data_IF_227161455184
#
_entry.id   IF_227161455184
#
_cell.length_a   1.000
_cell.length_b   1.000
_cell.length_c   1.000
_cell.angle_alpha   90.00
_cell.angle_beta   90.00
_cell.angle_gamma   90.00
#
_symmetry.space_group_name_H-M   'P 1'
#
loop_
_entity.id
_entity.type
_entity.pdbx_description
1 polymer ?
#
# COMPACT_ATOMS: atom_id res chain seq x y z
N UNK A 1 -19.12 -1.02 -8.39
CA UNK A 1 -18.69 -0.31 -7.58
C UNK A 1 -17.03 -0.48 -7.70
N UNK A 2 -16.11 0.31 -8.43
CA UNK A 2 -15.09 -0.05 -8.82
C UNK A 2 -14.16 0.48 -7.72
N UNK A 3 -12.75 -0.10 -6.99
CA UNK A 3 -11.75 0.43 -6.58
C UNK A 3 -10.55 0.77 -6.62
N UNK A 4 -10.22 1.94 -6.55
CA UNK A 4 -8.82 3.04 -7.01
C UNK A 4 -8.19 3.30 -5.96
N UNK A 5 -7.05 2.51 -6.22
CA UNK A 5 -6.13 3.20 -5.20
C UNK A 5 -5.20 4.25 -5.60
N UNK A 6 -5.17 5.46 -5.13
CA UNK A 6 -4.27 6.52 -5.55
C UNK A 6 -2.75 6.37 -4.55
N UNK A 7 -1.85 5.98 -5.25
CA UNK A 7 -0.67 5.36 -4.51
C UNK A 7 -0.01 6.39 -4.45
N UNK A 8 0.50 7.79 -3.85
CA UNK A 8 1.87 8.83 -3.69
C UNK A 8 2.94 8.58 -3.26
N UNK A 9 3.94 9.27 -3.91
CA UNK A 9 5.27 8.71 -3.37
C UNK A 9 6.41 10.61 -3.27
N UNK A 10 5.45 11.12 -2.37
CA UNK A 10 6.39 12.83 -2.60
C UNK A 10 6.46 12.91 -1.41
N UNK A 11 7.32 13.48 -0.65
CA UNK A 11 7.40 13.93 0.93
C UNK A 11 6.68 15.47 0.77
N UNK A 12 6.48 16.45 -0.35
CA UNK A 12 5.68 17.28 -0.52
C UNK A 12 4.10 17.23 -0.78
N UNK A 13 3.43 18.14 -0.31
CA UNK A 13 2.15 18.74 -0.70
C UNK A 13 1.85 18.94 -2.01
N UNK A 14 0.57 19.01 -2.52
CA UNK A 14 0.37 19.56 -4.00
C UNK A 14 0.96 21.10 -4.08
N UNK A 15 1.06 21.60 -2.86
CA UNK A 15 1.83 23.23 -3.25
C UNK A 15 3.41 23.27 -3.73
N UNK A 16 3.96 22.06 -3.14
CA UNK A 16 5.12 22.03 -3.32
C UNK A 16 5.71 20.92 -4.21
N UNK A 17 4.53 20.29 -5.38
CA UNK A 17 4.93 19.38 -6.11
C UNK A 17 4.28 19.07 -6.87
N UNK A 18 5.12 19.37 -8.44
CA UNK A 18 3.77 19.40 -9.59
C UNK A 18 3.22 17.76 -9.66
N UNK A 19 3.78 16.91 -9.59
CA UNK A 19 3.38 15.68 -9.71
C UNK A 19 2.06 15.20 -8.76
N UNK A 20 1.98 15.85 -6.95
CA UNK A 20 1.23 15.63 -6.29
C UNK A 20 -0.38 16.82 -6.66
N UNK A 21 0.48 17.69 -7.72
CA UNK A 21 -0.89 18.66 -8.26
C UNK A 21 -1.49 18.48 -8.98
N UNK A 22 -0.74 17.58 -10.44
CA UNK A 22 -1.51 16.89 -11.29
C UNK A 22 -2.22 15.25 -10.75
N UNK A 23 -1.63 14.89 -9.74
CA UNK A 23 -2.51 13.40 -9.33
C UNK A 23 -3.85 14.26 -8.25
N UNK A 24 -3.76 14.78 -7.89
CA UNK A 24 -5.14 15.53 -7.37
C UNK A 24 -6.00 15.82 -8.03
N UNK A 25 -5.48 16.82 -8.86
CA UNK A 25 -6.63 16.88 -10.20
C UNK A 25 -7.23 15.61 -11.27
N UNK A 26 -6.35 15.21 -11.38
CA UNK A 26 -6.72 13.72 -11.59
C UNK A 26 -7.74 12.69 -11.32
N UNK A 27 -7.38 12.35 -9.77
CA UNK A 27 -8.07 12.32 -8.74
C UNK A 27 -9.78 12.54 -8.26
N UNK A 28 -9.62 14.26 -8.42
CA UNK A 28 -10.99 14.93 -7.70
C UNK A 28 -11.76 14.67 -9.22
N UNK A 29 -11.33 14.86 -10.48
CA UNK A 29 -12.02 14.71 -11.63
C UNK A 29 -12.30 13.04 -12.14
N UNK A 30 -12.07 12.28 -11.77
CA UNK A 30 -12.26 11.25 -11.57
C UNK A 30 -13.23 10.76 -10.68
N UNK A 31 -13.51 11.12 -9.27
CA UNK A 31 -14.42 11.01 -8.27
C UNK A 31 -15.58 11.60 -8.81
N UNK A 32 -15.74 12.85 -9.59
CA UNK A 32 -16.80 13.63 -10.32
C UNK A 32 -17.55 12.65 -11.21
N UNK A 33 -16.48 12.11 -12.02
CA UNK A 33 -17.24 11.16 -12.69
C UNK A 33 -17.83 9.93 -12.79
N UNK A 34 -17.15 9.14 -11.61
CA UNK A 34 -17.50 7.76 -11.02
C UNK A 34 -17.44 8.30 -9.08
N UNK A 35 -18.70 8.60 -9.28
CA UNK A 35 -18.86 8.84 -8.15
C UNK A 35 -19.79 7.73 -7.17
N UNK A 36 -19.90 6.63 -7.64
CA UNK A 36 -20.30 5.22 -7.28
C UNK A 36 -18.74 4.35 -6.88
N UNK A 37 -17.95 4.96 -7.17
CA UNK A 37 -16.15 4.11 -7.12
C UNK A 37 -15.67 4.38 -5.52
N UNK A 38 -15.07 3.75 -4.85
CA UNK A 38 -14.02 3.70 -3.84
C UNK A 38 -12.76 4.11 -4.33
N UNK A 39 -12.38 5.40 -3.35
CA UNK A 39 -10.54 5.68 -4.28
C UNK A 39 -10.34 5.88 -2.83
N UNK A 40 -9.43 4.75 -2.22
CA UNK A 40 -8.08 4.97 -1.54
C UNK A 40 -6.94 5.45 -1.75
N UNK A 41 -6.36 6.36 -1.00
CA UNK A 41 -5.21 7.10 -0.65
C UNK A 41 -4.03 6.57 -0.03
N UNK A 42 -2.92 6.00 -0.36
CA UNK A 42 -1.98 4.95 0.08
C UNK A 42 -1.02 5.94 0.23
N UNK A 43 -0.82 6.75 1.25
CA UNK A 43 0.92 8.17 0.79
C UNK A 43 1.69 7.05 1.17
N UNK A 44 2.80 6.90 0.84
CA UNK A 44 3.71 5.83 0.73
C UNK A 44 4.94 6.46 1.99
N UNK A 45 5.08 7.76 2.18
CA UNK A 45 5.72 8.24 2.66
C UNK A 45 5.13 8.32 4.66
N UNK A 46 3.69 8.22 4.50
CA UNK A 46 3.10 8.13 6.08
C UNK A 46 2.61 6.01 5.97
N UNK A 47 2.78 5.67 5.04
CA UNK A 47 2.49 4.17 5.26
C UNK A 47 3.41 3.40 5.53
N UNK A 48 3.43 2.25 6.99
CA UNK A 48 4.22 1.10 6.97
C UNK A 48 4.32 0.16 5.96
N UNK A 49 5.48 0.29 5.19
CA UNK A 49 6.04 -0.63 4.13
C UNK A 49 7.49 -1.06 4.47
N UNK A 50 7.74 -2.47 5.15
CA UNK A 50 8.51 -2.97 5.55
C UNK A 50 8.99 -3.00 4.27
N UNK A 51 10.67 -2.81 4.45
CA UNK A 51 11.63 -3.59 3.89
C UNK A 51 11.93 -5.00 4.23
N UNK A 52 12.23 -5.90 2.81
CA UNK A 52 13.01 -6.96 2.82
C UNK A 52 14.23 -7.12 3.48
N UNK A 53 13.99 -7.81 4.47
CA UNK A 53 15.41 -7.95 5.21
C UNK A 53 15.56 -9.40 6.52
N UNK A 54 16.73 -9.74 6.77
CA UNK A 54 16.86 -10.81 7.58
C UNK A 54 15.75 -11.57 8.32
N UNK A 55 15.01 -10.81 9.03
CA UNK A 55 13.69 -11.11 9.40
C UNK A 55 12.72 -11.51 8.30
N UNK A 56 12.12 -10.86 7.27
CA UNK A 56 11.25 -10.73 6.52
C UNK A 56 11.84 -12.70 6.09
N UNK A 57 13.08 -12.79 5.28
CA UNK A 57 13.57 -14.35 4.98
C UNK A 57 13.75 -14.86 5.58
N UNK A 58 13.96 -15.04 7.44
CA UNK A 58 13.49 -15.66 8.05
C UNK A 58 12.02 -16.01 8.54
N UNK A 59 11.02 -15.53 8.65
CA UNK A 59 10.28 -15.55 8.37
C UNK A 59 9.30 -16.23 7.10
N UNK A 60 9.61 -16.19 5.65
CA UNK A 60 9.14 -17.20 4.84
C UNK A 60 9.69 -18.24 4.46
N UNK A 61 11.26 -18.70 5.14
CA UNK A 61 11.91 -19.68 5.48
C UNK A 61 10.84 -20.81 6.66
N UNK A 62 10.53 -20.11 7.45
CA UNK A 62 9.70 -21.05 8.57
C UNK A 62 8.43 -21.09 7.81
N UNK A 63 7.45 -20.01 7.12
CA UNK A 63 6.31 -21.01 6.32
C UNK A 63 6.95 -21.75 5.21
N UNK A 64 7.76 -21.83 4.22
CA UNK A 64 8.20 -23.04 3.37
C UNK A 64 8.11 -24.41 4.20
N UNK A 65 9.10 -24.28 5.22
CA UNK A 65 9.16 -25.27 6.37
C UNK A 65 7.32 -25.65 6.87
N UNK A 66 6.74 -25.21 6.53
CA UNK A 66 5.07 -25.66 7.05
C UNK A 66 5.12 -25.04 8.60
N UNK A 67 5.51 -24.15 8.62
CA UNK A 67 5.80 -23.55 10.30
C UNK A 67 4.55 -22.85 10.27
N UNK A 68 3.55 -22.75 11.34
CA UNK A 68 2.76 -21.62 11.31
C UNK A 68 3.06 -20.00 12.03
N UNK A 69 2.33 -19.10 11.73
CA UNK A 69 2.67 -17.61 12.14
C UNK A 69 3.18 -17.19 13.75
N UNK A 70 2.53 -18.07 14.78
CA UNK A 70 3.35 -18.34 16.09
C UNK A 70 4.16 -18.55 16.46
N UNK A 71 4.88 -19.08 15.42
CA UNK A 71 6.25 -19.63 15.55
C UNK A 71 7.24 -18.85 14.87
N UNK A 72 6.92 -17.19 14.93
CA UNK A 72 7.38 -16.28 14.22
C UNK A 72 8.05 -15.14 15.57
N UNK A 73 8.52 -14.74 15.54
CA UNK A 73 9.21 -13.83 16.42
C UNK A 73 8.31 -12.39 16.22
N UNK A 74 7.62 -11.38 17.76
CA UNK A 74 7.18 -10.21 17.69
C UNK A 74 7.51 -9.21 16.14
N UNK A 75 8.60 -8.91 15.98
CA UNK A 75 8.96 -8.09 15.06
C UNK A 75 8.71 -8.55 13.25
N UNK A 76 9.11 -10.32 13.28
CA UNK A 76 8.80 -11.10 12.12
C UNK A 76 7.16 -10.99 11.84
N UNK A 77 6.16 -11.29 12.86
CA UNK A 77 5.30 -11.24 12.57
C UNK A 77 4.75 -9.31 12.59
N UNK A 78 4.99 -8.38 13.22
CA UNK A 78 5.10 -7.17 12.50
C UNK A 78 4.91 -6.56 11.16
N UNK A 79 6.11 -7.46 10.68
CA UNK A 79 6.86 -6.92 9.15
C UNK A 79 5.81 -7.79 7.93
N UNK A 80 5.43 -9.49 8.50
CA UNK A 80 4.49 -10.11 7.19
C UNK A 80 3.11 -9.50 7.56
N UNK A 81 2.64 -9.02 8.65
CA UNK A 81 1.25 -8.66 8.78
C UNK A 81 1.05 -7.25 7.91
N UNK A 82 2.12 -6.47 8.48
CA UNK A 82 1.89 -5.34 7.14
C UNK A 82 2.36 -5.75 6.09
N UNK A 83 3.33 -6.10 5.49
CA UNK A 83 3.53 -6.69 4.34
C UNK A 83 1.92 -7.49 3.55
N UNK A 84 1.48 -8.22 4.48
CA UNK A 84 0.16 -8.94 3.88
C UNK A 84 -0.84 -7.91 3.73
N UNK A 85 -1.61 -6.94 4.53
CA UNK A 85 -1.95 -5.74 4.66
C UNK A 85 -1.43 -5.22 3.37
N UNK A 86 -0.90 -4.75 3.30
CA UNK A 86 -0.62 -3.66 1.35
C UNK A 86 -0.90 -4.99 0.43
N UNK A 87 -0.31 -6.10 0.37
CA UNK A 87 -0.50 -7.34 -0.67
C UNK A 87 -2.01 -7.20 -0.74
N UNK A 88 -2.88 -7.30 0.31
CA UNK A 88 -4.32 -7.60 0.29
C UNK A 88 -4.91 -6.59 -0.29
N UNK A 89 -4.73 -5.02 0.16
CA UNK A 89 -5.20 -3.81 0.07
C UNK A 89 -5.33 -3.87 -1.84
N UNK A 90 -3.76 -4.31 -2.32
CA UNK A 90 -3.14 -4.15 -3.75
C UNK A 90 -4.17 -5.06 -4.72
N UNK A 91 -4.41 -6.13 -4.39
CA UNK A 91 -5.17 -7.39 -4.90
C UNK A 91 -6.49 -6.79 -5.05
N UNK A 92 -6.82 -6.38 -4.05
CA UNK A 92 -8.33 -5.94 -3.88
C UNK A 92 -8.55 -4.98 -4.53
N UNK A 93 -8.20 -4.05 -5.22
CA UNK A 93 -8.22 -2.86 -5.98
C UNK A 93 -8.36 -3.44 -7.83
N UNK A 94 -8.96 -2.65 -7.97
CA UNK A 94 -9.91 -2.87 -9.99
C UNK A 94 -8.52 -1.57 -10.89
N UNK A 95 -7.82 -0.75 -9.68
CA UNK A 95 -7.03 0.38 -10.61
C UNK A 95 -6.45 0.84 -9.76
N UNK A 96 -5.09 1.34 -10.45
CA UNK A 96 -3.92 1.92 -9.42
C UNK A 96 -3.52 3.33 -10.15
N UNK A 97 -3.16 4.14 -9.74
CA UNK A 97 -2.94 5.45 -9.97
C UNK A 97 -1.38 6.05 -9.11
N UNK A 98 -0.61 5.71 -9.78
CA UNK A 98 1.01 6.53 -9.27
C UNK A 98 1.32 7.74 -9.37
N UNK A 99 1.61 8.42 -8.32
CA UNK A 99 2.51 9.66 -8.32
C UNK A 99 3.45 10.19 -7.48
#
# INVERSE_FOLDING_TARGET
MTKVLFITANPNSAEGSFGVAVGEAFIEAYKNEHPQDEVVTIDLFNTTVPAIDADVFAAWGKFAAGEGFETLTEVQQQKVAAMNTNLETFMHADRYVFV
#
